data_IF_974186265727
#
_entry.id   IF_974186265727
#
_cell.length_a   1.000
_cell.length_b   1.000
_cell.length_c   1.000
_cell.angle_alpha   90.00
_cell.angle_beta   90.00
_cell.angle_gamma   90.00
#
_symmetry.space_group_name_H-M   'P 1'
#
loop_
_entity.id
_entity.type
_entity.pdbx_description
1 polymer ?
#
# COMPACT_ATOMS: atom_id res chain seq x y z
N UNK A 1 -14.04 19.87 53.76
CA UNK A 1 -14.21 19.34 52.58
C UNK A 1 -13.81 20.06 51.54
N UNK A 2 -12.58 20.51 50.46
CA UNK A 2 -12.36 21.48 49.91
C UNK A 2 -12.92 20.39 48.28
N UNK A 3 -13.37 21.16 47.52
CA UNK A 3 -13.94 20.98 45.94
C UNK A 3 -12.47 20.32 44.76
N UNK A 4 -12.52 19.33 44.83
CA UNK A 4 -11.52 19.01 43.53
C UNK A 4 -11.96 19.74 42.20
N UNK A 5 -10.71 20.40 41.91
CA UNK A 5 -11.16 20.87 40.45
C UNK A 5 -10.69 20.18 39.48
N UNK A 6 -11.81 19.93 38.75
CA UNK A 6 -11.63 18.95 37.42
C UNK A 6 -10.71 19.69 36.22
N UNK A 7 -9.54 19.33 35.55
CA UNK A 7 -8.89 20.02 34.82
C UNK A 7 -9.46 19.88 33.08
N UNK A 8 -9.29 21.47 32.82
CA UNK A 8 -10.42 21.83 31.69
C UNK A 8 -9.77 20.89 30.70
N UNK A 9 -10.75 21.21 29.59
CA UNK A 9 -10.78 20.18 28.35
C UNK A 9 -9.44 20.47 27.20
N UNK A 10 -8.61 19.63 27.13
CA UNK A 10 -7.18 19.54 26.06
C UNK A 10 -7.50 20.51 25.26
N UNK A 11 -6.88 21.63 24.93
CA UNK A 11 -6.49 22.58 23.55
C UNK A 11 -6.60 21.27 22.49
N UNK A 12 -7.83 21.67 21.45
CA UNK A 12 -8.02 21.59 19.80
C UNK A 12 -6.42 21.94 19.31
N UNK A 13 -5.47 20.67 19.16
CA UNK A 13 -4.48 21.02 18.12
C UNK A 13 -5.14 21.28 16.52
N UNK A 14 -5.30 22.71 15.89
CA UNK A 14 -5.25 22.58 14.59
C UNK A 14 -4.47 22.14 13.81
N UNK A 15 -4.90 20.67 13.77
CA UNK A 15 -4.18 19.77 12.86
C UNK A 15 -4.65 20.15 11.40
N UNK A 16 -3.91 20.27 10.15
CA UNK A 16 -3.78 21.15 8.95
C UNK A 16 -4.60 19.82 8.00
N UNK A 17 -6.07 20.75 7.83
CA UNK A 17 -6.98 19.58 7.75
C UNK A 17 -6.90 18.96 5.87
N UNK A 18 -5.62 19.04 5.90
CA UNK A 18 -5.37 18.26 4.08
C UNK A 18 -5.62 16.85 4.53
N UNK A 19 -4.77 16.12 6.59
CA UNK A 19 -4.45 14.80 6.49
C UNK A 19 -5.41 13.99 7.16
N UNK A 20 -6.41 14.71 7.78
CA UNK A 20 -7.54 13.77 8.17
C UNK A 20 -8.33 13.53 7.05
N UNK A 21 -8.54 13.50 6.00
CA UNK A 21 -8.77 13.38 4.61
C UNK A 21 -8.61 11.69 4.12
N UNK A 22 -7.05 11.60 4.27
CA UNK A 22 -6.94 9.88 3.86
C UNK A 22 -7.20 9.09 4.38
N UNK A 23 -7.95 9.29 5.57
CA UNK A 23 -8.07 7.96 6.67
C UNK A 23 -9.36 8.18 7.45
N UNK A 24 -10.60 8.70 6.77
CA UNK A 24 -11.52 8.32 6.83
C UNK A 24 -12.43 7.65 5.85
N UNK A 25 -12.99 6.90 6.29
CA UNK A 25 -14.01 6.40 5.27
C UNK A 25 -14.88 6.68 3.77
N UNK A 26 -15.10 7.99 4.12
CA UNK A 26 -15.56 9.10 3.30
C UNK A 26 -15.10 10.54 3.44
N UNK A 27 -14.32 10.74 1.97
CA UNK A 27 -13.95 12.61 1.96
C UNK A 27 -14.98 13.06 1.74
N UNK A 28 -14.48 14.65 2.67
CA UNK A 28 -15.96 15.36 3.21
C UNK A 28 -15.19 16.29 1.77
N UNK A 29 -14.29 16.29 0.87
CA UNK A 29 -13.86 16.86 -0.43
C UNK A 29 -14.88 17.21 -1.52
N UNK A 30 -15.37 17.96 -2.17
CA UNK A 30 -16.24 17.94 -3.24
C UNK A 30 -15.30 17.35 -4.60
N UNK A 31 -16.20 16.36 -5.37
CA UNK A 31 -15.28 15.90 -6.24
C UNK A 31 -14.80 16.59 -7.80
N UNK A 32 -13.93 16.13 -7.83
CA UNK A 32 -12.90 17.04 -8.95
C UNK A 32 -11.93 16.01 -9.86
N UNK A 33 -12.90 15.31 -10.61
CA UNK A 33 -12.79 13.89 -11.46
C UNK A 33 -11.10 14.66 -12.48
N UNK A 34 -10.07 13.65 -12.06
CA UNK A 34 -8.70 14.34 -13.06
C UNK A 34 -8.68 12.87 -13.84
N UNK A 35 -7.41 12.82 -14.58
CA UNK A 35 -6.53 11.62 -14.76
C UNK A 35 -5.18 11.92 -14.48
N UNK A 36 -4.49 10.28 -14.43
CA UNK A 36 -3.14 10.65 -14.43
C UNK A 36 -2.53 9.59 -15.28
N UNK A 37 -0.88 9.46 -15.56
CA UNK A 37 -0.68 8.83 -16.46
C UNK A 37 0.14 8.35 -16.49
N UNK A 38 0.45 6.92 -16.11
CA UNK A 38 1.62 5.95 -14.82
C UNK A 38 2.35 5.33 -16.94
N UNK A 39 3.60 5.14 -16.65
CA UNK A 39 4.28 5.24 -17.78
C UNK A 39 5.50 3.97 -16.91
N UNK A 40 5.49 2.68 -17.79
CA UNK A 40 6.09 1.66 -17.04
C UNK A 40 6.90 1.51 -18.26
N UNK A 41 8.25 0.44 -18.22
CA UNK A 41 8.64 0.08 -19.17
C UNK A 41 8.03 -1.01 -19.77
N UNK A 42 7.19 -1.32 -19.54
CA UNK A 42 6.52 -2.71 -20.26
C UNK A 42 4.42 -2.17 -20.33
N UNK A 43 4.30 -1.21 -19.88
CA UNK A 43 2.95 -1.17 -20.13
C UNK A 43 2.88 0.39 -19.64
N UNK A 44 1.70 0.91 -20.08
CA UNK A 44 1.12 2.29 -19.97
C UNK A 44 0.08 1.86 -19.50
N UNK A 45 -0.70 3.10 -18.04
CA UNK A 45 -2.13 3.34 -17.94
C UNK A 45 -2.65 4.71 -18.21
N UNK A 46 -3.82 4.85 -18.03
CA UNK A 46 -4.53 6.58 -18.19
C UNK A 46 -5.20 5.74 -16.47
N UNK A 47 -4.80 6.59 -15.76
CA UNK A 47 -5.90 6.30 -14.32
C UNK A 47 -6.70 7.59 -14.07
N UNK A 48 -7.90 6.93 -13.77
CA UNK A 48 -8.78 8.55 -13.42
C UNK A 48 -8.20 8.43 -11.73
N UNK A 49 -8.74 9.59 -11.16
CA UNK A 49 -8.65 10.25 -10.19
C UNK A 49 -9.65 11.27 -9.56
N UNK A 50 -9.41 11.80 -8.55
CA UNK A 50 -10.54 12.47 -8.08
C UNK A 50 -9.83 13.28 -6.23
N UNK A 51 -10.33 14.84 -6.51
CA UNK A 51 -10.09 15.35 -5.43
C UNK A 51 -10.30 14.34 -3.85
N UNK A 52 -9.48 14.21 -2.95
CA UNK A 52 -9.38 13.42 -1.62
C UNK A 52 -9.15 12.20 -1.38
N UNK A 53 -8.20 11.77 -2.51
CA UNK A 53 -7.57 10.87 -2.75
C UNK A 53 -5.99 10.70 -2.77
N UNK A 54 -5.20 9.73 -2.39
CA UNK A 54 -3.53 10.45 -2.50
C UNK A 54 -3.16 10.53 -3.70
N UNK A 55 -2.64 11.60 -3.91
CA UNK A 55 -1.81 11.98 -5.17
C UNK A 55 -2.53 12.19 -6.16
N UNK A 56 -3.31 12.73 -6.08
CA UNK A 56 -4.62 12.86 -7.24
C UNK A 56 -4.52 13.61 -8.72
N UNK A 57 -3.15 14.59 -8.38
CA UNK A 57 -2.89 15.03 -9.86
C UNK A 57 -1.60 14.27 -10.07
N UNK A 58 -0.63 13.64 -10.23
CA UNK A 58 0.24 12.81 -10.38
C UNK A 58 0.68 11.48 -10.08
N UNK A 59 1.32 10.92 -10.69
CA UNK A 59 2.25 9.09 -10.01
C UNK A 59 2.95 9.54 -8.84
N UNK A 60 2.89 8.98 -7.69
CA UNK A 60 3.66 8.99 -6.67
C UNK A 60 4.71 8.74 -7.22
N UNK A 61 5.77 9.39 -6.98
CA UNK A 61 7.06 9.16 -7.59
C UNK A 61 7.70 7.71 -6.50
N UNK A 62 7.20 7.15 -5.25
CA UNK A 62 8.05 6.22 -4.61
C UNK A 62 7.38 5.05 -5.34
N UNK A 63 5.52 5.45 -5.35
CA UNK A 63 4.88 4.06 -6.11
C UNK A 63 5.22 3.76 -7.41
N UNK A 64 5.92 4.61 -8.00
CA UNK A 64 6.27 4.35 -9.65
C UNK A 64 7.63 3.87 -9.32
N UNK A 65 8.39 4.11 -8.48
CA UNK A 65 9.64 3.75 -8.34
C UNK A 65 9.68 1.99 -8.01
N UNK A 66 8.62 1.97 -6.84
CA UNK A 66 8.50 0.46 -6.45
C UNK A 66 7.61 -0.46 -7.67
N UNK A 67 6.75 0.07 -8.23
CA UNK A 67 6.25 -0.71 -9.73
C UNK A 67 7.57 -1.08 -10.46
N UNK A 68 8.21 -0.27 -10.53
CA UNK A 68 9.99 -0.98 -11.38
C UNK A 68 10.86 -1.97 -10.83
N UNK A 69 10.67 -2.09 -9.80
CA UNK A 69 11.52 -3.00 -8.94
C UNK A 69 10.84 -3.99 -8.40
N UNK A 70 9.35 -4.51 -8.56
CA UNK A 70 8.72 -5.25 -8.12
C UNK A 70 8.85 -6.57 -9.27
N UNK A 71 8.81 -7.38 -8.99
CA UNK A 71 8.88 -8.53 -10.07
C UNK A 71 9.04 -10.17 -9.61
N UNK A 72 8.80 -11.07 -10.02
CA UNK A 72 8.81 -12.34 -9.64
C UNK A 72 8.04 -12.97 -8.13
N UNK A 73 7.36 -12.27 -8.52
CA UNK A 73 5.81 -12.48 -7.42
C UNK A 73 5.49 -13.94 -6.98
N UNK A 74 5.43 -14.48 -6.00
CA UNK A 74 4.91 -16.09 -6.11
C UNK A 74 3.61 -16.35 -6.57
N UNK A 75 3.26 -17.45 -7.17
CA UNK A 75 1.76 -17.76 -7.90
C UNK A 75 0.80 -17.50 -5.87
N UNK A 76 -0.43 -17.09 -6.43
CA UNK A 76 -1.19 -17.10 -5.49
C UNK A 76 -2.23 -16.16 -5.30
N UNK A 77 -2.66 -15.65 -4.59
CA UNK A 77 -3.57 -14.35 -3.97
C UNK A 77 -2.62 -12.81 -3.71
N UNK A 78 -2.52 -12.15 -4.47
CA UNK A 78 -2.14 -10.97 -4.35
C UNK A 78 -2.49 -9.57 -3.73
N UNK A 79 -1.74 -8.69 -3.08
CA UNK A 79 -2.40 -7.55 -2.45
C UNK A 79 -1.94 -6.30 -2.59
N UNK A 80 -2.83 -4.97 -3.11
CA UNK A 80 -2.27 -3.57 -3.04
C UNK A 80 -3.26 -3.27 -1.73
N UNK A 81 -2.48 -3.11 -0.73
CA UNK A 81 -2.49 -2.55 0.81
C UNK A 81 -2.68 -0.95 0.70
N UNK A 82 -3.89 -0.35 0.92
CA UNK A 82 -3.54 0.77 0.66
C UNK A 82 -3.86 1.67 -1.22
N UNK A 83 -4.55 0.73 -1.29
CA UNK A 83 -4.46 1.02 -3.10
C UNK A 83 -4.83 2.72 -3.72
N UNK A 84 -5.32 3.02 -2.70
CA UNK A 84 -5.61 4.93 -3.60
C UNK A 84 -6.72 4.31 -4.50
N UNK A 85 -6.20 4.98 -5.78
CA UNK A 85 -7.09 5.11 -7.16
C UNK A 85 -6.39 4.00 -7.60
N UNK A 86 -5.83 3.29 -7.21
CA UNK A 86 -5.33 1.58 -7.71
C UNK A 86 -4.27 1.76 -9.40
N UNK A 87 -3.20 2.59 -8.74
CA UNK A 87 -1.79 2.79 -9.39
C UNK A 87 -1.04 0.96 -9.08
N UNK A 88 -1.10 0.65 -8.47
CA UNK A 88 -0.57 -1.14 -8.02
C UNK A 88 -1.30 -1.76 -8.58
N UNK A 89 -2.63 -1.67 -7.87
CA UNK A 89 -3.61 -2.71 -8.24
C UNK A 89 -3.79 -3.01 -9.51
N UNK A 90 -4.07 -2.15 -10.60
CA UNK A 90 -3.91 -2.29 -11.99
C UNK A 90 -3.22 -2.42 -12.49
N UNK A 91 -1.73 -1.91 -11.92
CA UNK A 91 -0.32 -3.07 -12.84
C UNK A 91 -0.23 -4.45 -12.48
N UNK A 92 -0.70 -4.68 -11.10
CA UNK A 92 -0.46 -5.84 -11.06
C UNK A 92 -1.50 -7.14 -11.32
N UNK A 93 -3.14 -6.74 -11.81
CA UNK A 93 -3.90 -7.55 -12.41
C UNK A 93 -3.29 -7.71 -13.83
N UNK A 94 -2.60 -6.97 -14.89
CA UNK A 94 -2.34 -6.84 -15.88
C UNK A 94 -0.87 -7.47 -16.29
N UNK A 95 -0.24 -7.44 -14.86
CA UNK A 95 1.44 -8.49 -15.51
C UNK A 95 1.36 -10.06 -14.51
N UNK A 96 0.34 -10.13 -14.24
CA UNK A 96 -0.49 -11.06 -13.32
C UNK A 96 -1.99 -11.56 -13.27
N UNK A 97 -2.64 -11.46 -14.95
CA UNK A 97 -3.77 -11.30 -14.72
C UNK A 97 -4.35 -12.69 -14.40
N UNK A 98 -3.97 -14.43 -13.93
CA UNK A 98 -4.52 -15.26 -13.78
C UNK A 98 -3.96 -15.82 -12.05
N UNK A 99 -3.37 -14.35 -11.37
CA UNK A 99 -3.70 -14.28 -10.31
C UNK A 99 -4.68 -13.62 -9.76
N UNK A 100 -5.43 -14.45 -7.93
CA UNK A 100 -6.66 -12.88 -7.29
C UNK A 100 -5.85 -11.88 -7.00
N UNK A 101 -6.08 -10.93 -7.35
CA UNK A 101 -5.93 -9.41 -6.75
C UNK A 101 -6.94 -8.74 -5.55
N UNK A 102 -6.37 -8.49 -4.60
CA UNK A 102 -7.04 -7.82 -3.66
C UNK A 102 -6.37 -6.60 -3.39
N UNK A 103 -7.52 -5.39 -3.86
CA UNK A 103 -7.33 -4.51 -3.30
C UNK A 103 -7.87 -3.43 -2.42
N UNK A 104 -7.10 -2.60 -1.35
CA UNK A 104 -7.48 -2.72 -0.05
C UNK A 104 -7.20 -1.37 0.57
N UNK A 105 -8.61 -0.25 0.73
CA UNK A 105 -8.09 0.90 1.44
C UNK A 105 -9.53 1.04 2.07
N UNK A 106 -9.14 1.85 2.80
CA UNK A 106 -10.41 2.47 4.15
C UNK A 106 -11.43 3.48 2.90
N UNK A 107 -10.57 4.32 2.14
CA UNK A 107 -11.45 5.56 1.55
C UNK A 107 -12.51 4.91 0.38
N UNK A 108 -13.35 5.48 0.19
CA UNK A 108 -15.08 4.69 -0.37
C UNK A 108 -14.23 5.21 -1.76
N UNK A 109 -14.30 7.01 -2.03
CA UNK A 109 -13.78 7.08 -3.10
C UNK A 109 -12.53 6.35 -3.75
N UNK A 110 -11.66 6.07 -3.29
CA UNK A 110 -10.33 5.74 -3.40
C UNK A 110 -10.77 3.94 -4.32
N UNK A 111 -11.71 3.20 -3.58
CA UNK A 111 -12.48 1.70 -3.46
C UNK A 111 -13.24 2.35 -4.86
N UNK A 112 -13.86 3.15 -5.54
CA UNK A 112 -14.42 3.08 -6.19
C UNK A 112 -13.83 3.66 -7.44
N UNK A 113 -13.03 4.52 -7.40
CA UNK A 113 -11.92 5.01 -8.39
C UNK A 113 -10.91 3.48 -8.77
N UNK A 114 -10.27 2.89 -8.15
CA UNK A 114 -9.20 1.46 -8.21
C UNK A 114 -10.39 0.83 -8.89
N UNK A 115 -11.74 0.29 -8.55
CA UNK A 115 -12.77 -0.67 -9.53
C UNK A 115 -13.24 -0.09 -10.83
N UNK A 116 -12.90 0.89 -10.88
CA UNK A 116 -13.16 1.64 -12.30
C UNK A 116 -11.61 1.74 -13.27
N UNK A 117 -10.92 2.04 -12.67
CA UNK A 117 -9.63 1.94 -13.34
C UNK A 117 -9.22 0.05 -13.44
N UNK A 118 -9.31 -0.71 -12.40
CA UNK A 118 -9.68 -2.13 -13.37
C UNK A 118 -10.20 -2.60 -13.84
N UNK A 119 -11.42 -2.11 -14.30
CA UNK A 119 -12.61 -2.55 -15.32
C UNK A 119 -12.30 -1.92 -16.91
N UNK A 120 -11.41 -0.94 -16.46
CA UNK A 120 -11.09 0.10 -18.04
C UNK A 120 -9.68 -0.80 -18.24
N UNK A 121 -8.98 -1.39 -17.38
CA UNK A 121 -7.39 -1.97 -18.05
C UNK A 121 -7.50 -3.51 -18.36
N UNK A 122 -7.93 -3.96 -17.34
CA UNK A 122 -8.11 -5.72 -17.09
C UNK A 122 -8.33 -6.36 -18.20
N UNK A 123 -8.28 -7.39 -18.53
CA UNK A 123 -9.10 -8.48 -18.84
C UNK A 123 -10.96 -8.74 -18.20
N UNK A 124 -11.71 -8.93 -18.92
CA UNK A 124 -12.84 -9.54 -18.13
C UNK A 124 -12.70 -10.67 -17.43
N UNK A 125 -11.71 -11.65 -17.37
CA UNK A 125 -11.52 -13.36 -16.66
C UNK A 125 -10.64 -12.81 -15.72
N UNK A 126 -9.67 -11.58 -15.58
CA UNK A 126 -8.96 -12.05 -14.17
C UNK A 126 -10.44 -11.14 -12.96
N UNK A 127 -9.63 -12.08 -11.98
CA UNK A 127 -10.34 -12.01 -10.66
C UNK A 127 -9.56 -11.01 -9.85
N UNK A 128 -10.49 -9.90 -9.38
CA UNK A 128 -10.57 -9.08 -8.15
C UNK A 128 -11.55 -8.45 -7.35
N UNK A 129 -10.86 -7.73 -6.11
CA UNK A 129 -11.57 -7.45 -4.68
C UNK A 129 -11.54 -6.21 -4.56
N UNK A 130 -11.72 -5.42 -4.47
CA UNK A 130 -11.63 -3.79 -4.04
C UNK A 130 -12.87 -3.43 -3.28
N UNK A 131 -11.76 -3.89 -1.71
CA UNK A 131 -13.05 -3.87 -0.76
C UNK A 131 -12.22 -3.04 0.48
N UNK A 132 -13.08 -2.70 1.60
CA UNK A 132 -12.63 -2.11 2.63
C UNK A 132 -11.71 -3.03 4.11
N UNK A 133 -11.06 -2.46 4.60
CA UNK A 133 -10.30 -3.20 5.64
C UNK A 133 -11.11 -4.56 6.34
N UNK A 134 -12.53 -4.05 6.82
CA UNK A 134 -13.56 -4.64 7.62
C UNK A 134 -14.29 -5.93 6.58
N UNK A 135 -13.78 -5.75 4.97
CA UNK A 135 -14.52 -6.97 4.36
C UNK A 135 -13.69 -7.96 3.84
N UNK A 136 -12.26 -7.69 4.50
CA UNK A 136 -11.24 -9.05 4.15
C UNK A 136 -11.22 -10.07 4.57
N UNK A 137 -11.59 -11.47 4.43
CA UNK A 137 -11.87 -12.33 4.99
C UNK A 137 -10.51 -12.82 5.60
N UNK A 138 -11.33 -13.45 7.30
CA UNK A 138 -10.31 -13.71 8.28
C UNK A 138 -9.09 -14.73 7.59
N UNK A 139 -9.47 -15.85 7.39
CA UNK A 139 -8.33 -16.81 6.34
C UNK A 139 -7.73 -16.10 5.11
N UNK A 140 -7.70 -15.06 4.68
CA UNK A 140 -7.05 -14.91 3.83
C UNK A 140 -5.54 -14.97 4.07
N UNK A 141 -5.17 -16.02 2.87
CA UNK A 141 -3.47 -15.38 3.08
C UNK A 141 -3.03 -15.37 1.71
N UNK A 142 -1.81 -14.86 1.56
CA UNK A 142 -1.45 -14.23 0.37
C UNK A 142 -0.33 -14.32 -0.26
N UNK A 143 0.03 -14.37 -1.40
CA UNK A 143 1.34 -14.89 -2.11
C UNK A 143 2.22 -13.55 -1.71
N UNK A 144 1.34 -12.71 -2.30
CA UNK A 144 2.56 -10.77 -2.27
C UNK A 144 1.30 -10.17 -1.62
N UNK A 145 2.41 -8.98 -0.79
CA UNK A 145 1.61 -8.05 -0.14
C UNK A 145 2.44 -6.99 -1.56
N UNK A 146 2.47 -5.77 -1.62
CA UNK A 146 2.65 -4.60 -2.46
C UNK A 146 1.83 -3.38 -2.42
N UNK A 147 2.67 -2.43 -1.30
CA UNK A 147 2.18 -1.37 -0.54
C UNK A 147 2.79 -0.19 -0.84
N UNK A 148 2.36 1.06 -1.16
CA UNK A 148 3.20 2.41 -0.92
C UNK A 148 2.13 2.52 0.86
N UNK A 149 2.43 2.02 1.60
CA UNK A 149 1.64 2.10 3.05
C UNK A 149 1.40 3.47 2.92
N UNK A 150 0.13 3.66 4.79
CA UNK A 150 -0.30 5.34 4.86
C UNK A 150 0.91 5.45 5.79
N UNK A 151 2.00 6.12 5.27
CA UNK A 151 2.87 6.37 6.60
C UNK A 151 2.70 7.95 7.49
N UNK A 152 1.35 8.01 7.13
CA UNK A 152 0.85 9.86 7.70
C UNK A 152 -0.07 9.56 8.93
N UNK A 153 -0.65 7.81 9.35
CA UNK A 153 -1.07 7.43 10.53
C UNK A 153 -0.21 7.77 11.32
N UNK A 154 0.89 7.40 11.38
CA UNK A 154 1.50 7.75 12.24
C UNK A 154 2.42 6.55 12.09
N UNK A 155 3.72 6.44 13.67
CA UNK A 155 4.37 5.01 13.23
C UNK A 155 4.18 4.08 13.92
N UNK A 156 3.25 3.66 15.22
CA UNK A 156 2.48 3.07 15.89
C UNK A 156 1.66 2.20 14.84
N UNK A 157 0.75 3.40 14.82
CA UNK A 157 -0.62 2.74 13.71
C UNK A 157 0.17 1.75 12.79
N UNK A 158 1.09 2.40 11.73
CA UNK A 158 1.81 1.84 10.52
C UNK A 158 2.10 0.20 10.77
N UNK A 159 3.08 0.05 12.09
CA UNK A 159 3.43 -0.73 12.70
C UNK A 159 2.32 -2.09 12.77
N UNK A 160 1.46 -1.89 13.37
CA UNK A 160 0.52 -2.63 13.83
C UNK A 160 -0.15 -2.79 12.59
N UNK A 161 -0.46 -2.38 11.39
CA UNK A 161 -0.99 -2.89 10.16
C UNK A 161 -0.23 -3.72 9.23
N UNK A 162 1.33 -2.83 9.29
CA UNK A 162 1.74 -4.06 8.39
C UNK A 162 2.10 -5.48 9.45
N UNK A 163 1.89 -5.15 10.95
CA UNK A 163 1.99 -6.77 11.65
C UNK A 163 0.76 -7.43 11.12
N UNK A 164 -0.09 -7.34 10.91
CA UNK A 164 -1.99 -7.75 10.57
C UNK A 164 -1.30 -7.86 9.70
N UNK A 165 -0.90 -7.43 7.90
CA UNK A 165 -0.87 -7.92 6.87
C UNK A 165 0.36 -9.45 6.47
N UNK A 166 1.06 -8.67 7.38
CA UNK A 166 2.54 -9.72 7.14
C UNK A 166 2.04 -11.32 7.92
N UNK A 167 1.28 -11.13 8.34
CA UNK A 167 0.90 -12.61 9.04
C UNK A 167 -0.14 -13.45 8.52
N UNK A 168 -0.20 -13.16 7.41
CA UNK A 168 -1.51 -13.24 6.32
C UNK A 168 -0.23 -14.22 5.00
N UNK A 169 1.20 -13.45 4.98
CA UNK A 169 1.87 -13.98 3.99
C UNK A 169 1.94 -15.33 4.50
N UNK A 170 1.76 -15.93 2.72
CA UNK A 170 1.74 -17.61 3.15
C UNK A 170 3.31 -18.04 3.48
N UNK A 171 3.53 -19.32 4.15
CA UNK A 171 4.87 -20.04 4.41
C UNK A 171 5.26 -20.94 3.42
N UNK A 172 6.23 -21.00 3.18
CA UNK A 172 7.65 -20.22 3.36
C UNK A 172 7.82 -18.90 1.99
N UNK A 173 6.68 -19.06 0.85
CA UNK A 173 6.99 -18.05 -0.16
C UNK A 173 6.31 -16.52 -0.47
N UNK A 174 5.68 -16.51 0.66
CA UNK A 174 5.18 -14.96 0.51
C UNK A 174 6.10 -13.79 0.71
N UNK A 175 5.90 -12.96 0.14
CA UNK A 175 6.47 -12.02 0.13
C UNK A 175 5.97 -10.09 0.29
N UNK A 176 6.44 -9.33 0.98
CA UNK A 176 5.58 -8.16 0.70
C UNK A 176 6.93 -7.07 0.31
N UNK A 177 6.40 -6.23 -0.65
CA UNK A 177 7.15 -5.06 -1.36
C UNK A 177 6.50 -3.92 -0.78
N UNK A 178 7.07 -3.19 -0.06
CA UNK A 178 7.20 -1.70 0.27
C UNK A 178 8.00 -0.54 0.32
N UNK A 179 7.41 0.65 -0.76
CA UNK A 179 7.76 1.63 -0.61
C UNK A 179 7.59 2.94 0.71
N UNK A 180 8.82 3.00 1.01
CA UNK A 180 8.93 4.18 2.17
C UNK A 180 9.90 5.07 1.96
N UNK A 181 9.33 6.20 2.31
CA UNK A 181 10.50 7.66 2.41
C UNK A 181 11.46 7.81 3.21
N UNK A 182 12.62 7.87 3.09
CA UNK A 182 13.75 8.06 4.26
C UNK A 182 13.46 8.42 5.54
N UNK A 183 13.09 9.79 4.96
CA UNK A 183 12.68 10.95 6.16
C UNK A 183 11.41 10.63 6.84
N UNK A 184 10.22 9.68 6.27
CA UNK A 184 9.37 9.38 6.85
C UNK A 184 9.60 7.54 7.76
N UNK A 185 10.73 6.98 7.99
CA UNK A 185 10.97 6.41 8.96
C UNK A 185 11.37 4.97 8.26
N UNK A 186 11.93 5.12 6.91
CA UNK A 186 12.15 3.66 6.35
C UNK A 186 13.30 2.64 6.98
N UNK A 187 14.48 3.66 7.45
CA UNK A 187 15.16 2.51 8.43
C UNK A 187 14.82 2.00 9.85
N UNK A 188 13.88 2.74 10.46
CA UNK A 188 13.32 2.43 11.93
C UNK A 188 12.09 1.40 11.17
N UNK A 189 11.59 1.75 10.42
CA UNK A 189 10.63 0.13 9.61
C UNK A 189 11.42 -1.07 9.42
N UNK A 190 12.73 -1.00 9.09
CA UNK A 190 13.64 -2.24 8.87
C UNK A 190 13.68 -2.69 9.95
N UNK A 191 14.16 -1.98 11.39
CA UNK A 191 14.86 -2.60 11.94
C UNK A 191 13.85 -2.62 13.04
N UNK A 192 12.42 -2.57 12.79
CA UNK A 192 11.27 -3.08 13.53
C UNK A 192 11.08 -4.19 12.77
N UNK A 193 11.01 -4.42 11.79
CA UNK A 193 10.24 -5.81 11.04
C UNK A 193 11.62 -6.81 11.22
N UNK A 194 12.71 -6.88 11.00
CA UNK A 194 13.98 -7.43 11.63
C UNK A 194 13.76 -7.89 12.69
N UNK A 195 13.54 -6.88 14.14
CA UNK A 195 13.68 -7.34 15.39
C UNK A 195 11.95 -8.11 15.77
N UNK A 196 11.03 -8.29 14.69
CA UNK A 196 9.70 -8.93 14.52
C UNK A 196 10.16 -10.53 13.68
N UNK A 197 11.56 -10.71 13.65
CA UNK A 197 12.30 -11.64 12.73
C UNK A 197 11.68 -12.27 12.05
N UNK A 198 11.16 -10.66 10.71
CA UNK A 198 11.25 -10.89 8.91
C UNK A 198 12.74 -10.99 8.53
N UNK A 199 13.01 -11.38 7.55
CA UNK A 199 13.88 -10.87 6.69
C UNK A 199 13.37 -9.63 5.74
N UNK A 200 14.31 -8.44 5.82
CA UNK A 200 14.30 -7.27 5.44
C UNK A 200 15.53 -6.74 4.69
N UNK A 201 15.07 -6.83 3.24
CA UNK A 201 16.14 -6.71 1.88
C UNK A 201 15.85 -5.21 1.53
N UNK A 202 16.61 -4.14 1.36
CA UNK A 202 16.85 -3.26 0.73
C UNK A 202 16.89 -2.93 -0.52
N UNK A 203 16.23 -2.92 -1.97
CA UNK A 203 16.04 -3.36 -2.95
C UNK A 203 17.12 -2.63 -3.69
N UNK A 204 16.32 -1.06 -3.56
CA UNK A 204 16.72 0.25 -3.79
C UNK A 204 16.21 1.25 -3.31
N UNK A 205 17.21 1.94 -3.54
CA UNK A 205 16.92 3.11 -2.92
C UNK A 205 17.32 4.28 -3.86
N UNK A 206 16.32 5.45 -3.78
CA UNK A 206 16.10 6.44 -4.87
C UNK A 206 15.27 7.89 -4.74
N UNK A 207 16.34 8.84 -4.88
CA UNK A 207 14.92 10.30 -4.77
C UNK A 207 14.36 10.35 -3.16
N UNK A 208 15.12 9.54 -2.11
CA UNK A 208 14.42 9.82 -0.59
C UNK A 208 13.61 8.51 -0.52
N UNK A 209 13.21 8.15 -1.83
CA UNK A 209 12.60 6.42 -1.14
C UNK A 209 13.26 5.56 -1.22
N UNK A 210 13.04 4.15 -0.22
CA UNK A 210 13.70 2.98 -0.27
C UNK A 210 12.49 1.82 -0.70
N UNK A 211 13.15 1.26 -1.27
CA UNK A 211 11.88 -0.37 -1.23
C UNK A 211 12.78 -1.40 -1.14
N UNK A 212 11.74 -2.15 0.16
CA UNK A 212 11.72 -2.79 0.87
C UNK A 212 11.33 -4.37 0.41
N UNK A 213 11.94 -5.57 0.55
CA UNK A 213 11.62 -6.74 0.29
C UNK A 213 11.51 -7.10 1.16
N UNK A 214 10.23 -7.87 1.66
CA UNK A 214 9.74 -8.76 4.01
C UNK A 214 9.85 -9.82 3.29
N UNK A 215 10.27 -10.64 3.94
CA UNK A 215 9.67 -11.80 3.68
C UNK A 215 9.53 -12.79 5.27
N UNK A 216 9.39 -13.92 5.77
CA UNK A 216 9.37 -14.54 7.06
C UNK A 216 10.19 -15.13 6.53
N UNK A 217 11.00 -15.48 8.30
CA UNK A 217 12.34 -16.14 8.51
C UNK A 217 12.09 -17.65 8.30
N UNK A 218 12.94 -18.17 7.43
CA UNK A 218 12.85 -19.55 6.81
C UNK A 218 12.25 -19.49 5.29
N UNK A 219 11.80 -18.36 5.18
CA UNK A 219 11.46 -18.37 3.42
C UNK A 219 13.00 -18.60 2.95
N UNK A 220 13.51 -19.67 1.48
CA UNK A 220 14.48 -19.34 0.70
C UNK A 220 14.62 -17.84 0.05
N UNK A 221 15.25 -17.15 0.13
CA UNK A 221 15.84 -16.10 -0.41
C UNK A 221 16.31 -16.07 -1.92
N UNK A 222 15.24 -16.53 -2.91
CA UNK A 222 16.15 -16.69 -4.53
C UNK A 222 16.67 -15.15 -4.79
N UNK A 223 17.79 -15.49 -4.24
CA UNK A 223 18.80 -14.39 -4.78
C UNK A 223 19.21 -14.79 -6.55
N UNK A 224 18.58 -14.43 -7.44
CA UNK A 224 19.00 -14.36 -8.61
C UNK A 224 19.89 -13.31 -8.58
N UNK A 225 21.62 -13.59 -8.47
CA UNK A 225 22.03 -12.84 -8.86
C UNK A 225 22.48 -12.32 -10.19
N UNK A 226 22.40 -11.34 -10.33
CA UNK A 226 22.74 -10.38 -11.19
C UNK A 226 24.57 -10.91 -11.89
N UNK A 227 24.69 -11.78 -12.65
CA UNK A 227 25.90 -12.02 -13.06
C UNK A 227 26.50 -10.79 -13.61
N UNK A 228 27.90 -10.52 -13.96
CA UNK A 228 28.26 -9.59 -14.32
C UNK A 228 28.58 -9.76 -15.84
#
# INVERSE_FOLDING_TARGET
>A
MPLVHLPDKPETVEGNSSDEYYFSGSPSSASRPDSVRLVLPDLTLELQTDAGVFSSSRIDPGTKLLLMEVEGLPAGALVDLGCGYGPIATTLARRYPTQTLWAVDVNDRARSLCKANLQAHVEPQSEYHVISPEEVPDELTVAAIVSNPPIRIGKLALYALLEIWLHRLEVPHGVAWLVVHKHLGADSLSRHLEAEGYLVTKVRSRQGYRILKVAQSGAPLNVQGSQP
#
